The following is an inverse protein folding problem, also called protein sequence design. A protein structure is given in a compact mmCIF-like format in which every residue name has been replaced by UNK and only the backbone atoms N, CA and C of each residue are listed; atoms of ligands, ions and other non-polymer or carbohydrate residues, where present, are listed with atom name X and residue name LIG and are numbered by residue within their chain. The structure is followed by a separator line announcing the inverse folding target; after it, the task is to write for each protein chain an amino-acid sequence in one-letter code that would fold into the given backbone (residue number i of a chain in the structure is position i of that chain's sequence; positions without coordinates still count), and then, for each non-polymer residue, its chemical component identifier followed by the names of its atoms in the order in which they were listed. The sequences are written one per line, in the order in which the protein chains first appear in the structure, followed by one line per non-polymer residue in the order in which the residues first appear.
data_IF_161586927082
#
_entry.id   IF_161586927082
#
_cell.length_a   1.000
_cell.length_b   1.000
_cell.length_c   1.000
_cell.angle_alpha   90.00
_cell.angle_beta   90.00
_cell.angle_gamma   90.00
#
_symmetry.space_group_name_H-M   'P 1'
#
loop_
_entity.id
_entity.type
_entity.pdbx_description
1 polymer ?
#
# COMPACT_ATOMS: atom_id res chain seq x y z
N UNK A 1 -27.96 -10.70 -8.35
CA UNK A 1 -27.02 -10.31 -8.02
C UNK A 1 -26.74 -9.20 -7.64
N UNK A 2 -26.63 -8.74 -7.16
CA UNK A 2 -26.40 -8.51 -6.84
C UNK A 2 -25.12 -7.89 -7.44
N UNK A 3 -25.06 -7.62 -8.40
CA UNK A 3 -24.10 -7.50 -8.76
C UNK A 3 -23.91 -6.19 -9.03
N UNK A 4 -25.15 -5.26 -8.24
CA UNK A 4 -24.92 -4.29 -8.22
C UNK A 4 -23.22 -3.10 -7.49
N UNK A 5 -22.24 -4.07 -6.96
CA UNK A 5 -21.04 -3.68 -6.86
C UNK A 5 -20.21 -4.35 -7.46
N UNK A 6 -20.11 -5.13 -8.46
CA UNK A 6 -19.44 -5.16 -9.44
C UNK A 6 -19.34 -4.36 -10.69
N UNK A 7 -19.53 -2.76 -10.40
CA UNK A 7 -18.74 -2.14 -11.07
C UNK A 7 -17.87 -1.92 -11.59
N UNK A 8 -16.98 -2.12 -10.51
CA UNK A 8 -15.18 -1.45 -9.95
C UNK A 8 -14.30 -3.13 -9.99
N UNK A 9 -15.10 -4.15 -10.47
CA UNK A 9 -14.48 -5.65 -10.94
C UNK A 9 -14.08 -5.28 -12.31
N UNK A 10 -12.46 -5.67 -12.46
CA UNK A 10 -11.97 -5.52 -13.58
C UNK A 10 -12.36 -6.93 -13.85
N UNK A 11 -12.60 -7.12 -15.53
CA UNK A 11 -12.68 -8.11 -16.89
C UNK A 11 -11.94 -9.39 -16.13
N UNK A 12 -12.16 -10.85 -16.41
CA UNK A 12 -11.41 -11.92 -16.80
C UNK A 12 -11.09 -12.60 -15.16
N UNK A 13 -11.40 -11.70 -13.91
CA UNK A 13 -11.42 -12.57 -12.72
C UNK A 13 -10.68 -11.51 -12.37
N UNK A 14 -9.90 -10.50 -12.93
CA UNK A 14 -8.73 -9.73 -12.08
C UNK A 14 -9.23 -8.98 -10.76
N UNK A 15 -8.56 -8.32 -9.70
CA UNK A 15 -8.51 -8.05 -8.47
C UNK A 15 -9.21 -6.17 -9.40
N UNK A 16 -10.61 -5.56 -8.92
CA UNK A 16 -10.36 -4.40 -8.90
C UNK A 16 -8.89 -3.59 -8.60
N UNK A 17 -9.35 -2.48 -9.26
CA UNK A 17 -8.26 -1.55 -8.77
C UNK A 17 -7.95 -1.02 -7.67
N UNK A 18 -8.95 -0.60 -7.04
CA UNK A 18 -9.16 -0.31 -5.87
C UNK A 18 -10.15 -1.37 -4.52
N UNK A 19 -9.54 -1.33 -3.54
CA UNK A 19 -10.59 -2.46 -2.36
C UNK A 19 -10.50 -1.09 -1.06
N UNK A 20 -11.45 -1.46 -0.40
CA UNK A 20 -11.49 -1.01 0.77
C UNK A 20 -11.00 -1.31 1.88
N UNK A 21 -10.59 -0.92 3.49
CA UNK A 21 -9.69 -1.79 4.63
C UNK A 21 -10.76 -3.12 4.28
N UNK A 22 -11.64 -3.09 4.51
CA UNK A 22 -12.02 -4.96 5.11
C UNK A 22 -11.71 -5.42 3.68
N UNK A 23 -12.09 -5.44 2.35
CA UNK A 23 -11.22 -5.69 1.17
C UNK A 23 -9.89 -6.31 1.24
N UNK A 24 -9.19 -5.52 1.85
CA UNK A 24 -7.34 -5.40 1.67
C UNK A 24 -7.54 -6.42 3.07
N UNK A 25 -8.00 -6.22 4.05
CA UNK A 25 -7.88 -7.53 5.12
C UNK A 25 -8.21 -8.36 4.57
N UNK A 26 -9.31 -9.16 3.75
CA UNK A 26 -9.39 -10.47 3.59
C UNK A 26 -8.54 -10.78 2.55
N UNK A 27 -7.71 -9.84 1.55
CA UNK A 27 -6.79 -10.21 0.82
C UNK A 27 -5.72 -10.32 1.36
N UNK A 28 -5.30 -9.78 2.70
CA UNK A 28 -4.23 -10.22 3.52
C UNK A 28 -4.42 -11.69 3.76
N UNK A 29 -5.33 -11.96 4.52
CA UNK A 29 -5.79 -12.85 5.27
C UNK A 29 -5.78 -14.15 4.62
N UNK A 30 -6.30 -13.91 2.77
CA UNK A 30 -6.08 -15.06 1.66
C UNK A 30 -4.44 -15.41 1.28
N UNK A 31 -3.31 -14.50 1.82
CA UNK A 31 -2.03 -14.68 1.26
C UNK A 31 -1.61 -13.76 0.22
N UNK A 32 -2.16 -12.60 -0.16
CA UNK A 32 -1.99 -11.48 -0.76
C UNK A 32 -0.55 -11.04 -0.29
N UNK A 33 0.48 -10.92 -1.59
CA UNK A 33 1.18 -9.87 -1.03
C UNK A 33 1.24 -8.31 -0.81
N UNK A 34 1.36 -7.90 0.33
CA UNK A 34 1.43 -6.85 0.78
C UNK A 34 2.43 -5.83 0.48
N UNK A 35 2.31 -4.48 -0.38
CA UNK A 35 3.52 -4.18 -0.32
C UNK A 35 2.89 -2.32 -0.18
N UNK A 36 3.92 -1.70 0.78
CA UNK A 36 3.88 -0.40 0.67
C UNK A 36 5.37 0.00 -0.10
N UNK A 37 4.13 1.10 -0.98
CA UNK A 37 5.36 2.01 -1.97
C UNK A 37 5.61 2.96 -1.76
N UNK A 38 5.18 3.80 -0.39
CA UNK A 38 5.73 4.57 0.34
C UNK A 38 7.39 4.72 0.57
N UNK A 39 7.75 6.07 0.87
CA UNK A 39 9.36 6.11 1.24
C UNK A 39 9.52 5.40 2.57
N UNK A 40 11.22 5.34 2.89
CA UNK A 40 11.26 4.64 3.79
C UNK A 40 11.18 5.00 4.69
N UNK A 41 11.11 6.46 5.06
CA UNK A 41 10.57 7.33 6.46
C UNK A 41 9.21 7.14 6.78
N UNK A 42 8.38 7.04 5.68
CA UNK A 42 7.32 6.62 5.81
C UNK A 42 6.74 5.44 6.70
N UNK A 43 7.31 4.22 6.11
CA UNK A 43 7.13 2.69 6.22
C UNK A 43 8.01 2.73 7.93
N UNK A 44 8.93 3.14 8.11
CA UNK A 44 10.03 3.46 9.60
C UNK A 44 8.42 4.23 10.41
N UNK A 45 8.27 4.60 10.31
CA UNK A 45 6.91 5.86 11.78
C UNK A 45 5.92 4.64 11.62
N UNK A 46 5.61 4.03 10.61
CA UNK A 46 4.16 3.08 10.45
C UNK A 46 3.74 2.36 9.48
N UNK A 47 3.52 1.27 10.00
CA UNK A 47 3.52 0.64 8.12
C UNK A 47 2.41 -0.41 8.65
N UNK A 48 1.27 -1.23 7.70
CA UNK A 48 0.30 -2.62 8.20
C UNK A 48 1.04 -3.57 8.46
N UNK A 49 0.95 -4.17 9.30
CA UNK A 49 1.29 -5.44 9.84
C UNK A 49 1.93 -6.41 8.58
N UNK A 50 2.66 -6.98 8.43
CA UNK A 50 3.10 -7.72 7.45
C UNK A 50 3.79 -7.29 5.95
N UNK A 51 3.52 -5.75 6.09
CA UNK A 51 3.61 -5.10 5.20
C UNK A 51 5.52 -5.33 4.91
N UNK A 52 5.93 -5.45 3.21
CA UNK A 52 7.20 -5.02 2.89
C UNK A 52 7.14 -3.91 1.68
N UNK A 53 8.33 -3.09 2.08
CA UNK A 53 8.31 -2.31 0.95
C UNK A 53 9.01 -1.86 -0.08
N UNK A 54 8.65 -2.00 -1.11
CA UNK A 54 9.18 -1.88 -2.47
C UNK A 54 8.28 -0.27 -2.75
N UNK A 55 9.89 1.09 -2.51
CA UNK A 55 9.18 1.91 -3.30
C UNK A 55 8.28 2.64 -4.74
N UNK A 56 7.75 3.44 -4.72
CA UNK A 56 6.95 3.45 -5.83
C UNK A 56 7.89 3.60 -6.97
N UNK A 57 8.93 4.04 -6.93
CA UNK A 57 10.22 4.55 -7.77
C UNK A 57 10.66 3.00 -7.94
N UNK A 58 10.81 2.16 -7.74
CA UNK A 58 11.93 0.80 -7.28
C UNK A 58 11.35 -0.44 -7.88
N UNK A 59 9.44 -0.07 -7.90
CA UNK A 59 9.16 -1.02 -8.77
C UNK A 59 9.25 -1.20 -10.19
N UNK A 60 9.59 -0.71 -11.11
CA UNK A 60 9.90 -0.93 -12.00
C UNK A 60 11.01 -2.27 -12.15
N UNK A 61 12.43 -1.87 -11.41
CA UNK A 61 13.50 -2.59 -11.49
C UNK A 61 13.35 -3.73 -10.40
N UNK A 62 12.52 -3.88 -9.23
CA UNK A 62 12.40 -4.76 -8.68
C UNK A 62 10.85 -5.34 -8.68
N UNK A 63 10.16 -5.36 -10.22
CA UNK A 63 8.73 -6.23 -10.95
C UNK A 63 9.26 -7.48 -10.43
N UNK A 64 10.28 -8.03 -10.93
CA UNK A 64 10.27 -10.02 -10.71
C UNK A 64 10.44 -10.58 -8.89
N UNK A 65 10.32 -9.69 -8.38
CA UNK A 65 10.19 -10.09 -6.73
C UNK A 65 8.59 -10.45 -6.75
N UNK A 66 7.72 -10.02 -7.88
CA UNK A 66 6.48 -10.04 -7.41
C UNK A 66 6.26 -10.95 -8.91
N UNK A 67 5.00 -11.86 -8.30
CA UNK A 67 4.14 -13.55 -8.70
C UNK A 67 3.23 -12.65 -10.02
N UNK A 68 2.96 -12.92 -11.67
CA UNK A 68 1.53 -12.49 -11.86
C UNK A 68 0.57 -13.69 -10.98
N UNK A 69 0.73 -13.99 -10.51
CA UNK A 69 0.01 -15.64 -10.25
C UNK A 69 -0.55 -15.16 -8.17
N UNK A 70 0.17 -14.68 -8.05
CA UNK A 70 0.53 -13.84 -6.60
C UNK A 70 -0.49 -12.66 -6.46
N UNK A 71 -2.03 -12.51 -5.95
CA UNK A 71 -2.67 -11.30 -5.50
C UNK A 71 -1.97 -10.10 -5.17
N UNK A 72 -1.24 -9.19 -5.82
CA UNK A 72 -0.77 -8.32 -4.73
C UNK A 72 -1.49 -6.98 -4.09
N UNK A 73 -1.42 -6.69 -3.05
CA UNK A 73 -2.45 -5.16 -2.77
C UNK A 73 -1.23 -4.56 -2.26
N UNK A 74 -1.19 -2.92 -3.03
CA UNK A 74 -0.61 -2.07 -2.73
C UNK A 74 -1.07 -0.70 -2.23
N UNK A 75 -0.69 -0.24 -1.69
CA UNK A 75 -1.10 0.65 -0.62
C UNK A 75 0.11 1.82 -0.47
N UNK A 76 -0.62 3.13 -0.01
CA UNK A 76 0.12 4.18 0.50
C UNK A 76 0.21 5.09 1.09
N UNK A 77 0.20 6.41 1.49
CA UNK A 77 -0.51 7.03 2.24
C UNK A 77 -1.98 7.19 2.70
N UNK A 78 -2.33 8.02 1.18
CA UNK A 78 -3.56 8.27 0.99
C UNK A 78 -4.61 7.43 -0.15
N UNK A 79 -3.86 6.79 -1.20
CA UNK A 79 -3.93 5.61 -2.48
C UNK A 79 -3.81 6.29 -3.55
N UNK A 80 -3.42 7.53 -3.83
CA UNK A 80 -2.62 7.86 -5.22
C UNK A 80 -1.25 7.54 -5.51
N UNK A 81 -0.10 7.02 -5.15
CA UNK A 81 0.71 6.30 -5.05
C UNK A 81 -0.03 4.66 -5.51
N UNK A 82 -0.08 4.39 -4.57
CA UNK A 82 -0.44 2.99 -5.15
C UNK A 82 -1.52 2.28 -6.07
N UNK A 83 -2.58 3.42 -6.40
CA UNK A 83 -3.46 3.10 -7.37
C UNK A 83 -2.46 3.20 -8.98
N UNK A 84 -1.94 3.97 -8.72
CA UNK A 84 -0.85 4.56 -10.09
C UNK A 84 0.33 2.61 -10.75
N UNK A 85 0.47 2.38 -9.11
CA UNK A 85 0.77 0.77 -9.21
C UNK A 85 0.21 0.10 -9.19
N UNK A 86 -1.30 -0.06 -9.04
CA UNK A 86 -2.19 -1.31 -9.18
C UNK A 86 -2.11 -1.20 -10.74
N UNK A 87 -2.50 -0.46 -11.34
CA UNK A 87 -2.56 -0.14 -12.06
C UNK A 87 -1.55 -0.28 -13.33
N UNK A 88 -0.46 -0.14 -13.06
CA UNK A 88 0.61 -0.76 -13.78
C UNK A 88 0.41 -2.33 -13.80
N UNK A 89 0.64 -2.33 -12.74
CA UNK A 89 0.69 -3.85 -13.03
C UNK A 89 -0.26 -5.08 -13.22
N UNK A 90 -1.56 -4.21 -13.40
CA UNK A 90 -2.79 -4.92 -13.23
C UNK A 90 -2.73 -5.19 -15.27
N UNK A 91 -2.02 -3.77 -15.66
CA UNK A 91 -2.00 -4.17 -17.06
C UNK A 91 -1.11 -4.92 -17.92
N UNK A 92 -0.10 -5.49 -16.34
CA UNK A 92 1.36 -6.05 -17.29
C UNK A 92 0.59 -7.24 -16.64
N UNK A 93 -0.76 -7.86 -16.29
CA UNK A 93 -1.14 -8.97 -16.23
C UNK A 93 -1.12 -9.71 -14.98
N UNK A 94 -0.98 -8.55 -13.87
CA UNK A 94 -0.90 -9.03 -12.79
C UNK A 94 -2.61 -9.07 -11.57
N UNK A 95 -2.85 -9.61 -10.51
CA UNK A 95 -3.84 -9.42 -9.92
C UNK A 95 -3.27 -7.99 -8.85
N UNK A 96 -3.53 -6.94 -9.02
CA UNK A 96 -2.77 -6.29 -8.35
C UNK A 96 -4.29 -5.11 -7.87
N UNK A 97 -4.24 -4.57 -6.51
CA UNK A 97 -4.94 -3.59 -6.37
C UNK A 97 -4.28 -2.53 -5.62
N UNK A 98 -5.20 -1.83 -4.84
CA UNK A 98 -4.69 -0.86 -3.94
C UNK A 98 -5.85 -0.20 -2.92
N UNK A 99 -5.45 0.05 -1.89
CA UNK A 99 -6.41 0.48 -0.69
C UNK A 99 -6.32 1.47 -0.45
N UNK A 100 -7.63 1.56 -0.81
CA UNK A 100 -8.35 3.15 -1.36
C UNK A 100 -8.47 3.88 0.50
N UNK A 101 -7.85 4.92 -0.10
CA UNK A 101 -7.34 5.88 1.36
C UNK A 101 -5.87 5.86 1.93
N UNK A 102 -5.60 4.33 1.71
CA UNK A 102 -4.58 4.28 1.97
C UNK A 102 -4.07 3.95 3.43
N UNK A 103 -3.25 4.06 4.22
CA UNK A 103 -2.89 3.64 5.40
C UNK A 103 -4.00 4.46 6.22
N UNK A 104 -3.88 5.57 6.08
CA UNK A 104 -5.08 6.14 7.04
C UNK A 104 -6.36 5.88 7.29
N UNK A 105 -7.14 4.86 5.96
CA UNK A 105 -8.40 4.41 5.79
C UNK A 105 -8.17 3.12 6.78
N UNK A 106 -6.83 2.43 6.75
CA UNK A 106 -6.76 1.02 7.39
C UNK A 106 -7.10 1.34 8.59
N UNK A 107 -6.14 2.63 9.37
CA UNK A 107 -6.13 2.89 10.61
C UNK A 107 -7.44 3.52 11.37
N UNK A 108 -8.56 3.99 10.66
CA UNK A 108 -9.83 4.20 10.19
C UNK A 108 -10.67 3.65 10.74
N UNK A 109 -10.54 2.13 10.35
CA UNK A 109 -10.86 1.24 10.65
C UNK A 109 -10.87 -0.05 11.62
N UNK A 110 -9.96 1.26 12.60
CA UNK A 110 -9.39 -0.24 13.70
C UNK A 110 -8.25 -1.18 13.51
N UNK A 111 -7.55 -1.07 12.65
CA UNK A 111 -6.60 -2.03 12.16
C UNK A 111 -5.28 -1.95 12.59
N UNK A 112 -4.79 -2.94 12.41
CA UNK A 112 -3.11 -2.74 13.29
C UNK A 112 -1.95 -2.68 11.97
N UNK A 113 -1.21 -1.81 12.92
CA UNK A 113 -0.20 -1.17 12.43
C UNK A 113 1.21 -1.87 12.90
N UNK A 114 2.06 -1.49 13.01
CA UNK A 114 3.69 -1.66 13.27
C UNK A 114 4.77 -0.71 12.98
N UNK A 115 5.01 0.04 14.43
CA UNK A 115 5.05 -0.73 15.57
C UNK A 115 3.50 0.09 15.92
N UNK A 116 3.19 -0.76 17.11
CA UNK A 116 1.33 -0.41 17.77
C UNK A 116 1.46 0.94 17.64
N UNK A 117 2.19 1.81 18.26
CA UNK A 117 2.23 3.31 18.37
C UNK A 117 2.87 3.90 17.09
N UNK A 118 2.92 3.49 16.15
CA UNK A 118 3.54 4.26 15.14
C UNK A 118 2.47 5.29 14.06
N UNK A 119 2.79 6.22 13.60
CA UNK A 119 1.93 7.39 13.51
C UNK A 119 2.23 7.29 11.62
N UNK A 120 1.26 7.80 10.69
CA UNK A 120 1.28 8.26 9.50
C UNK A 120 2.14 9.02 9.59
N UNK A 121 3.61 9.15 8.38
CA UNK A 121 4.70 10.26 8.21
C UNK A 121 3.76 10.45 6.75
N UNK A 122 4.10 11.69 6.85
CA UNK A 122 3.94 12.36 5.02
C UNK A 122 5.45 12.45 4.35
N UNK A 123 5.30 12.12 2.80
CA UNK A 123 6.57 12.03 2.44
C UNK A 123 7.48 13.23 2.64
N UNK A 124 7.16 14.45 2.41
CA UNK A 124 8.14 15.73 2.56
C UNK A 124 8.03 16.20 4.11
N UNK A 125 7.28 15.87 4.77
CA UNK A 125 7.27 16.10 6.19
C UNK A 125 7.81 15.29 6.79
N UNK A 126 7.81 13.77 7.13
CA UNK A 126 8.91 13.28 7.33
C UNK A 126 10.43 12.74 7.22
N UNK A 127 10.37 13.70 5.88
CA UNK A 127 11.95 13.84 5.45
C UNK A 127 12.64 15.16 6.46
N UNK A 128 11.49 16.13 6.14
CA UNK A 128 11.99 17.37 7.00
C UNK A 128 12.05 17.18 8.72
N UNK A 129 11.17 16.08 9.38
CA UNK A 129 11.35 15.82 10.61
C UNK A 129 12.84 15.50 10.65
N UNK A 130 13.10 14.40 9.80
CA UNK A 130 14.29 13.69 10.03
C UNK A 130 15.83 14.44 10.15
N UNK A 131 15.67 15.87 9.00
CA UNK A 131 16.67 16.60 8.92
C UNK A 131 16.30 17.49 9.92
N UNK A 132 15.51 17.95 10.23
CA UNK A 132 15.89 19.04 11.62
C UNK A 132 15.85 17.95 12.96
N UNK A 133 15.88 16.92 12.85
CA UNK A 133 16.09 15.60 14.01
C UNK A 133 17.59 15.88 14.30
N UNK A 134 18.42 15.35 13.05
CA UNK A 134 19.40 15.40 12.68
C UNK A 134 20.00 16.40 12.86
N UNK A 135 19.91 17.53 12.90
CA UNK A 135 20.76 18.75 12.95
C UNK A 135 20.49 18.99 14.57
N UNK A 136 19.47 19.61 15.02
CA UNK A 136 19.26 19.28 16.57
C UNK A 136 20.23 18.26 17.39
N UNK A 137 20.56 16.86 16.76
CA UNK A 137 21.07 16.40 17.41
C UNK A 137 22.88 16.44 17.19
N UNK A 138 22.80 16.90 16.22
CA UNK A 138 24.23 17.32 15.92
C UNK A 138 24.99 18.55 16.85
N UNK A 139 23.67 19.46 16.89
CA UNK A 139 24.20 20.87 17.35
C UNK A 139 24.17 20.73 19.29
#
# INVERSE_FOLDING_TARGET
MTEANEPTQAPDGLLPLECDAAGAAALIESGARLIDVRTAHEFDAGRITGAERIGLEELPERRTELSPEEPVLFYCRIGNRSLMAAQAFSEAGFEATSLSGGIGAWIDAGRRIDPEDGFIGEPGEAASILEARSRAASS
#
